data_IF_785327333018
#
_entry.id   IF_785327333018
#
_cell.length_a   1.000
_cell.length_b   1.000
_cell.length_c   1.000
_cell.angle_alpha   90.00
_cell.angle_beta   90.00
_cell.angle_gamma   90.00
#
_symmetry.space_group_name_H-M   'P 1'
#
loop_
_entity.id
_entity.type
_entity.pdbx_description
1 polymer ?
#
# COMPACT_ATOMS: atom_id res chain seq x y z
N UNK A 1 -16.35 29.59 8.06
CA UNK A 1 -14.90 30.19 8.90
C UNK A 1 -14.41 28.76 9.37
N UNK A 2 -13.19 28.45 8.27
CA UNK A 2 -12.10 27.38 8.62
C UNK A 2 -10.97 27.83 9.35
N UNK A 3 -10.79 27.63 10.33
CA UNK A 3 -9.52 27.24 10.90
C UNK A 3 -8.39 26.70 10.18
N UNK A 4 -7.24 27.16 9.98
CA UNK A 4 -6.23 26.07 9.38
C UNK A 4 -5.65 25.67 10.89
N UNK A 5 -5.42 24.07 11.09
CA UNK A 5 -4.35 23.97 11.48
C UNK A 5 -3.78 22.67 10.35
N UNK A 6 -2.37 22.55 10.90
CA UNK A 6 -1.53 22.05 9.58
C UNK A 6 -1.80 20.72 10.06
N UNK A 7 -1.24 19.40 9.54
CA UNK A 7 -1.27 18.38 9.22
C UNK A 7 -3.17 17.37 9.51
N UNK A 8 -3.32 16.77 8.26
CA UNK A 8 -4.79 16.49 8.35
C UNK A 8 -4.90 15.55 6.87
N UNK A 9 -3.80 14.70 6.48
CA UNK A 9 -4.15 13.72 5.26
C UNK A 9 -4.87 12.82 5.79
N UNK A 10 -6.43 12.71 5.18
CA UNK A 10 -7.57 11.84 5.48
C UNK A 10 -7.48 10.60 4.30
N UNK A 11 -7.31 9.02 4.33
CA UNK A 11 -7.12 8.06 3.82
C UNK A 11 -8.80 7.80 3.88
N UNK A 12 -9.21 7.16 2.42
CA UNK A 12 -10.52 6.87 2.42
C UNK A 12 -10.19 4.68 1.97
N UNK A 13 -10.51 4.27 2.99
CA UNK A 13 -10.07 2.71 2.21
C UNK A 13 -11.42 1.98 2.20
N UNK A 14 -11.26 1.53 0.68
CA UNK A 14 -12.57 0.87 0.06
C UNK A 14 -12.22 -1.04 0.78
N UNK A 15 -12.98 -1.16 2.00
CA UNK A 15 -13.57 -1.83 2.30
C UNK A 15 -14.86 -1.45 3.54
N UNK A 16 -15.68 -1.93 3.29
CA UNK A 16 -17.16 -1.12 3.88
C UNK A 16 -16.43 -1.71 5.58
N UNK A 17 -15.34 -1.04 6.47
CA UNK A 17 -15.13 -0.93 7.52
C UNK A 17 -15.16 0.59 7.39
N UNK A 18 -15.96 1.36 8.07
CA UNK A 18 -15.86 2.71 8.31
C UNK A 18 -15.14 2.85 9.79
N UNK A 19 -13.80 2.60 9.25
CA UNK A 19 -13.38 2.58 11.23
C UNK A 19 -12.83 4.17 11.16
N UNK A 20 -13.89 4.62 12.12
CA UNK A 20 -13.50 6.40 12.64
C UNK A 20 -12.13 6.65 13.15
N UNK A 21 -10.85 5.17 12.56
CA UNK A 21 -9.75 5.66 13.17
C UNK A 21 -8.99 6.08 12.05
N UNK A 22 -8.13 7.16 11.69
CA UNK A 22 -7.06 7.50 11.05
C UNK A 22 -5.78 6.21 10.71
N UNK A 23 -6.04 5.94 9.24
CA UNK A 23 -5.57 4.36 8.95
C UNK A 23 -4.28 4.27 9.05
N UNK A 24 -3.40 5.45 9.20
CA UNK A 24 -2.01 5.85 9.41
C UNK A 24 -1.70 6.56 10.46
N UNK A 25 -0.60 5.83 11.20
CA UNK A 25 -0.05 5.87 12.32
C UNK A 25 0.95 6.92 12.12
N UNK A 26 1.27 8.61 12.20
CA UNK A 26 2.55 9.27 12.36
C UNK A 26 3.36 8.81 13.25
N UNK A 27 4.67 7.87 13.70
CA UNK A 27 4.65 7.66 15.00
C UNK A 27 5.80 9.16 14.88
N UNK A 28 5.96 9.77 16.10
CA UNK A 28 6.14 11.19 16.08
C UNK A 28 8.06 11.29 16.24
N UNK A 29 8.57 10.44 16.76
CA UNK A 29 9.87 9.93 16.79
C UNK A 29 10.68 9.24 15.99
N UNK A 30 10.37 9.77 14.73
CA UNK A 30 11.17 9.34 13.51
C UNK A 30 12.66 9.82 13.65
N UNK A 31 13.95 9.35 13.49
CA UNK A 31 15.27 9.41 13.29
C UNK A 31 15.23 9.92 11.93
N UNK A 32 15.38 11.52 12.08
CA UNK A 32 15.39 11.97 11.21
C UNK A 32 16.23 13.00 10.50
N UNK A 33 17.05 13.57 9.22
CA UNK A 33 17.53 15.04 9.39
C UNK A 33 15.93 15.98 8.34
N UNK A 34 16.32 17.38 9.14
CA UNK A 34 15.55 18.26 8.40
C UNK A 34 16.36 18.62 6.93
N UNK A 35 15.67 19.61 6.61
CA UNK A 35 15.55 20.33 5.32
C UNK A 35 16.94 20.95 4.91
N UNK A 36 17.66 21.30 6.22
CA UNK A 36 18.67 22.33 6.55
C UNK A 36 19.91 21.22 7.20
N UNK A 37 19.57 19.86 7.32
CA UNK A 37 20.33 18.94 7.53
C UNK A 37 20.50 18.39 8.84
N UNK A 38 19.73 19.03 9.93
CA UNK A 38 19.65 19.12 11.13
C UNK A 38 19.27 17.74 11.72
N UNK A 39 19.91 17.22 12.40
CA UNK A 39 19.38 15.61 12.87
C UNK A 39 18.36 15.71 14.09
N UNK A 40 17.33 14.96 13.62
CA UNK A 40 16.33 15.37 14.57
C UNK A 40 16.47 14.04 15.35
N UNK A 41 15.69 13.69 16.70
CA UNK A 41 16.10 12.51 17.45
C UNK A 41 17.44 11.29 16.81
N UNK A 42 18.58 12.31 16.92
CA UNK A 42 19.69 11.64 16.67
C UNK A 42 19.84 11.47 15.23
N UNK A 43 19.35 11.28 14.72
CA UNK A 43 19.33 11.75 12.94
C UNK A 43 19.54 9.96 12.30
N UNK A 44 20.09 9.27 12.70
CA UNK A 44 20.33 7.84 12.39
C UNK A 44 19.96 7.20 13.53
N UNK A 45 19.33 5.44 12.52
CA UNK A 45 18.75 4.43 13.61
C UNK A 45 20.12 4.30 14.92
N UNK A 46 21.32 3.83 14.49
CA UNK A 46 22.67 3.66 15.01
C UNK A 46 23.05 5.09 15.88
N UNK A 47 22.22 6.04 15.86
CA UNK A 47 22.68 7.28 17.17
C UNK A 47 21.81 7.97 17.86
N UNK A 48 20.44 6.86 17.67
CA UNK A 48 19.05 6.98 18.50
C UNK A 48 19.00 6.13 19.38
N UNK A 49 17.82 6.53 20.75
CA UNK A 49 17.73 5.65 21.56
C UNK A 49 16.43 4.74 20.94
N UNK A 50 16.43 3.36 20.89
CA UNK A 50 15.23 2.87 20.94
C UNK A 50 14.54 2.68 21.90
N UNK A 51 14.66 2.58 23.03
CA UNK A 51 13.74 2.47 24.23
C UNK A 51 12.71 3.87 24.09
N UNK A 52 13.41 4.85 23.75
CA UNK A 52 12.54 6.61 23.86
C UNK A 52 11.41 6.39 22.82
N UNK A 53 12.25 5.69 21.57
CA UNK A 53 11.19 5.73 20.27
C UNK A 53 9.79 4.72 20.97
N UNK A 54 10.13 2.89 21.07
CA UNK A 54 9.34 2.68 21.62
C UNK A 54 8.38 2.93 22.69
N UNK A 55 8.87 3.62 23.44
CA UNK A 55 8.19 4.38 24.71
C UNK A 55 7.31 5.45 23.87
N UNK A 56 7.31 6.31 23.16
CA UNK A 56 6.65 7.40 22.44
C UNK A 56 5.73 6.61 21.29
N UNK A 57 6.01 5.54 20.63
CA UNK A 57 5.26 4.63 19.75
C UNK A 57 3.63 3.85 20.60
N UNK A 58 4.40 3.76 21.67
CA UNK A 58 3.35 3.01 22.37
C UNK A 58 2.14 4.24 23.14
N UNK A 59 2.24 5.44 23.21
CA UNK A 59 2.06 6.70 23.68
C UNK A 59 0.86 6.83 22.12
N UNK A 60 1.50 7.15 21.27
CA UNK A 60 1.47 7.46 20.19
C UNK A 60 0.02 6.16 19.42
N UNK A 61 0.29 5.09 19.93
CA UNK A 61 -0.45 4.19 19.75
C UNK A 61 -1.66 3.93 20.48
N UNK A 62 -1.69 4.17 21.63
CA UNK A 62 -2.71 4.28 22.62
C UNK A 62 -3.53 5.63 22.30
N UNK A 63 -3.04 6.84 22.20
CA UNK A 63 -3.67 8.32 21.44
C UNK A 63 -4.49 7.98 20.32
N UNK A 64 -4.03 7.26 19.04
CA UNK A 64 -4.29 7.48 17.63
C UNK A 64 -5.49 5.93 17.68
N UNK A 65 -5.43 4.98 18.04
CA UNK A 65 -6.18 3.46 18.27
C UNK A 65 -6.68 3.46 19.58
N UNK A 66 -7.14 3.89 20.75
CA UNK A 66 -7.85 3.73 21.67
C UNK A 66 -8.40 1.98 21.34
N UNK A 67 -9.23 2.06 20.90
CA UNK A 67 -9.63 0.55 21.03
C UNK A 67 -8.82 -0.41 20.75
N UNK A 68 -8.74 -1.03 21.98
CA UNK A 68 -7.63 -2.48 22.23
C UNK A 68 -8.02 -3.85 21.24
N UNK A 69 -9.49 -3.42 20.65
CA UNK A 69 -9.70 -4.58 19.42
C UNK A 69 -9.72 -4.26 18.65
N UNK A 70 -9.48 -3.32 18.17
CA UNK A 70 -9.20 -2.73 17.00
C UNK A 70 -8.83 -4.03 15.64
N UNK A 71 -9.78 -3.73 14.43
CA UNK A 71 -9.36 -4.95 13.55
C UNK A 71 -8.99 -4.46 12.30
N UNK A 72 -8.24 -3.13 11.78
CA UNK A 72 -8.22 -2.49 10.54
C UNK A 72 -7.21 -2.35 10.58
N UNK A 73 -6.59 -1.21 9.21
CA UNK A 73 -5.51 -1.13 9.27
C UNK A 73 -4.68 -0.11 9.97
N UNK A 74 -3.46 -0.47 10.35
CA UNK A 74 -2.60 -0.10 10.76
C UNK A 74 -1.17 0.30 10.33
N UNK A 75 -1.20 1.60 9.46
CA UNK A 75 -0.24 1.79 8.60
C UNK A 75 0.81 2.52 9.15
N UNK A 76 2.10 1.92 9.63
CA UNK A 76 3.35 3.28 9.86
C UNK A 76 3.67 3.53 8.80
N UNK A 77 3.96 4.90 8.57
CA UNK A 77 4.62 5.89 7.41
C UNK A 77 5.68 6.41 7.27
N UNK A 78 6.86 5.41 7.57
CA UNK A 78 8.45 5.61 7.21
C UNK A 78 9.01 5.59 6.46
N UNK A 79 9.04 6.95 5.83
CA UNK A 79 9.55 7.21 4.38
C UNK A 79 10.97 7.81 4.56
N UNK A 80 11.54 8.30 6.01
CA UNK A 80 12.68 9.73 6.38
C UNK A 80 14.01 8.84 5.57
N UNK A 81 14.27 7.15 6.08
CA UNK A 81 15.45 6.12 5.72
C UNK A 81 14.96 5.19 4.82
N UNK A 82 15.75 3.99 4.32
CA UNK A 82 15.59 2.69 4.16
C UNK A 82 15.92 1.46 4.69
N UNK A 83 15.59 0.62 5.07
CA UNK A 83 15.59 -0.06 6.46
C UNK A 83 17.57 -1.23 5.27
N UNK A 84 17.52 -0.32 3.89
CA UNK A 84 18.93 -1.49 2.75
C UNK A 84 20.12 -0.24 2.77
N UNK A 85 21.22 -0.38 3.18
CA UNK A 85 22.15 0.65 3.09
C UNK A 85 21.64 1.33 1.52
N UNK A 86 21.74 0.59 0.11
CA UNK A 86 21.86 0.80 -0.98
C UNK A 86 20.94 1.32 -1.51
N UNK A 87 19.53 1.51 -0.80
CA UNK A 87 18.23 2.04 -1.32
C UNK A 87 18.42 3.61 -0.59
N UNK A 88 19.63 4.18 -0.17
CA UNK A 88 19.33 5.35 0.58
C UNK A 88 19.82 6.57 -0.36
N UNK A 89 19.85 6.20 -1.84
CA UNK A 89 20.01 7.49 -2.73
C UNK A 89 19.15 9.14 -2.86
N UNK A 90 19.88 9.77 -3.52
CA UNK A 90 19.07 10.69 -3.93
C UNK A 90 18.75 10.98 -2.72
N UNK A 91 17.95 12.35 -1.90
CA UNK A 91 17.70 13.04 -0.96
C UNK A 91 18.39 12.40 0.31
N UNK A 92 18.50 11.37 0.14
CA UNK A 92 18.71 9.91 1.56
C UNK A 92 20.18 9.85 1.37
N UNK A 93 21.11 10.16 0.62
CA UNK A 93 22.41 10.64 0.91
C UNK A 93 22.63 10.70 1.72
N UNK A 94 22.06 12.01 2.56
CA UNK A 94 22.66 12.32 4.07
C UNK A 94 22.71 11.15 5.02
N UNK A 95 22.00 9.99 4.74
CA UNK A 95 22.22 8.91 5.52
C UNK A 95 23.65 8.29 5.50
N UNK A 96 23.91 8.00 4.39
CA UNK A 96 25.43 7.65 3.73
C UNK A 96 26.39 8.29 4.79
N UNK A 97 26.07 9.56 4.42
CA UNK A 97 27.64 10.38 4.75
C UNK A 97 27.25 10.47 6.62
N UNK A 98 26.27 10.97 6.68
CA UNK A 98 26.13 11.30 8.46
C UNK A 98 26.90 9.52 8.88
N UNK A 99 26.33 8.26 8.66
CA UNK A 99 26.60 7.31 9.13
C UNK A 99 28.05 6.71 9.21
N UNK A 100 29.17 7.24 7.59
CA UNK A 100 30.27 6.98 7.72
C UNK A 100 31.17 7.82 8.74
N UNK A 101 30.55 9.39 8.64
CA UNK A 101 31.17 10.26 9.63
C UNK A 101 31.03 9.88 11.30
N UNK A 102 29.73 9.18 11.59
CA UNK A 102 29.53 9.00 12.57
C UNK A 102 30.77 7.78 13.16
N UNK A 103 30.76 6.76 12.39
CA UNK A 103 32.00 5.66 12.65
C UNK A 103 33.21 6.26 12.61
N UNK A 104 33.84 7.21 11.68
CA UNK A 104 34.84 8.27 11.65
C UNK A 104 35.20 8.49 12.69
N UNK A 105 34.13 9.50 13.17
CA UNK A 105 34.60 10.62 14.94
C UNK A 105 34.63 9.06 15.70
N UNK A 106 34.22 7.45 15.72
CA UNK A 106 34.06 7.13 16.52
C UNK A 106 35.74 6.17 16.55
N UNK A 107 35.92 5.79 15.06
CA UNK A 107 37.47 5.40 14.92
C UNK A 107 38.67 6.16 14.02
N UNK A 108 38.79 6.77 14.65
CA UNK A 108 39.93 7.97 13.69
C UNK A 108 40.85 7.33 12.77
N UNK A 109 41.56 6.38 13.12
CA UNK A 109 42.64 5.83 12.86
C UNK A 109 42.25 4.55 11.29
N UNK A 110 40.54 4.04 11.38
CA UNK A 110 40.21 3.22 10.46
C UNK A 110 40.74 3.54 9.13
N UNK A 111 40.84 3.39 8.45
CA UNK A 111 41.09 3.04 6.83
C UNK A 111 39.30 3.60 6.16
N UNK A 112 39.13 4.22 4.94
CA UNK A 112 38.03 4.57 4.57
C UNK A 112 37.11 3.28 4.54
N UNK A 113 37.77 1.80 4.01
CA UNK A 113 37.15 0.98 3.48
C UNK A 113 36.75 -0.02 5.01
N UNK A 114 37.11 0.47 5.77
CA UNK A 114 36.72 -0.43 7.22
C UNK A 114 35.62 0.55 7.89
N UNK A 115 35.67 1.98 7.70
CA UNK A 115 34.84 3.04 8.07
C UNK A 115 33.35 3.01 7.28
N UNK A 116 33.43 2.46 5.53
CA UNK A 116 32.34 2.54 4.89
C UNK A 116 31.67 1.02 5.05
N UNK A 117 32.38 -0.01 5.58
CA UNK A 117 32.04 -1.78 5.80
C UNK A 117 30.93 -1.57 7.44
N UNK A 118 31.63 -0.48 7.82
CA UNK A 118 31.29 -0.55 9.53
C UNK A 118 29.85 0.62 9.79
N UNK A 119 29.73 1.48 8.96
CA UNK A 119 28.57 1.93 9.06
C UNK A 119 27.54 1.43 8.10
N UNK A 120 27.52 1.00 7.12
CA UNK A 120 26.70 -0.01 6.51
C UNK A 120 26.06 -0.87 7.78
N UNK A 121 26.68 -1.78 8.04
CA UNK A 121 26.46 -3.17 9.24
C UNK A 121 25.75 -2.06 10.17
N UNK A 122 26.17 -1.05 10.98
CA UNK A 122 25.80 -0.35 12.27
C UNK A 122 24.36 0.01 11.70
N UNK A 123 24.41 0.87 10.65
CA UNK A 123 23.24 1.36 9.79
C UNK A 123 21.98 0.29 9.76
N UNK A 124 21.97 -0.70 8.96
CA UNK A 124 20.94 -1.83 8.72
C UNK A 124 20.56 -2.56 9.68
N UNK A 125 21.17 -2.70 10.53
CA UNK A 125 21.16 -3.75 12.37
C UNK A 125 20.00 -2.74 13.14
N UNK A 126 20.83 -1.20 13.32
CA UNK A 126 19.86 -0.61 13.94
C UNK A 126 18.44 -0.28 13.03
N UNK A 127 18.18 0.24 12.12
CA UNK A 127 17.37 0.42 10.99
C UNK A 127 16.75 -1.41 11.00
N UNK A 128 17.01 -2.08 11.33
CA UNK A 128 16.22 -3.43 11.40
C UNK A 128 15.33 -3.53 12.18
N UNK A 129 16.27 -3.09 13.72
CA UNK A 129 15.70 -3.13 15.04
C UNK A 129 14.72 -2.48 15.49
N UNK A 130 14.84 -0.84 14.71
CA UNK A 130 13.72 0.18 15.11
C UNK A 130 12.42 -0.21 14.24
N UNK A 131 12.46 -0.61 12.66
CA UNK A 131 11.42 -1.25 12.22
C UNK A 131 10.95 -2.58 12.39
N UNK A 132 11.53 -3.01 12.99
CA UNK A 132 11.02 -4.53 13.45
C UNK A 132 10.37 -4.58 15.35
N UNK A 133 10.82 -3.85 16.07
CA UNK A 133 10.25 -3.87 17.53
C UNK A 133 9.13 -2.94 17.53
N UNK A 134 9.29 -2.07 16.42
CA UNK A 134 7.90 -0.09 16.16
C UNK A 134 7.03 -1.88 15.71
N UNK A 135 6.77 -3.00 14.72
CA UNK A 135 5.76 -3.33 14.41
C UNK A 135 5.22 -4.84 15.38
N UNK A 136 6.06 -5.38 16.47
CA UNK A 136 5.68 -5.95 17.36
C UNK A 136 5.47 -5.27 18.40
N UNK A 137 5.69 -4.22 18.85
CA UNK A 137 4.81 -3.41 19.59
C UNK A 137 3.23 -3.33 19.27
N UNK A 138 3.51 -2.67 18.31
CA UNK A 138 1.99 -2.26 17.63
C UNK A 138 1.23 -3.62 17.64
N UNK A 139 1.64 -4.81 17.11
CA UNK A 139 0.69 -5.92 17.62
C UNK A 139 0.75 -6.44 19.09
N UNK A 140 1.72 -6.19 19.81
CA UNK A 140 1.34 -6.68 21.49
C UNK A 140 -0.13 -5.61 21.62
N UNK A 141 0.06 -4.69 21.48
CA UNK A 141 -0.97 -3.47 21.74
C UNK A 141 -2.19 -3.73 20.97
N UNK A 142 -2.28 -3.47 19.79
CA UNK A 142 -3.21 -3.94 19.00
C UNK A 142 -3.23 -5.39 18.14
N UNK A 143 -3.32 -5.95 18.59
CA UNK A 143 -3.22 -7.90 18.55
C UNK A 143 -4.35 -7.95 16.85
N UNK A 144 -5.48 -7.78 17.06
CA UNK A 144 -6.07 -7.71 15.73
C UNK A 144 -5.76 -6.46 14.58
N UNK A 145 -4.96 -6.02 14.60
CA UNK A 145 -4.95 -5.06 14.08
C UNK A 145 -3.94 -5.09 12.80
N UNK A 146 -4.16 -4.96 11.33
CA UNK A 146 -3.30 -5.03 10.13
C UNK A 146 -2.29 -3.99 10.33
N UNK A 147 -1.19 -4.49 10.48
CA UNK A 147 0.24 -3.95 11.08
C UNK A 147 0.90 -4.15 9.64
N UNK A 148 1.84 -2.88 8.61
CA UNK A 148 2.93 -2.93 8.04
C UNK A 148 3.03 -1.43 7.90
N UNK A 149 4.76 -1.48 6.94
CA UNK A 149 4.68 0.00 6.59
C UNK A 149 4.37 0.36 5.28
N UNK A 150 4.05 1.75 5.00
CA UNK A 150 4.07 2.09 3.69
C UNK A 150 4.78 2.03 2.80
N UNK A 151 4.63 2.08 1.68
CA UNK A 151 5.79 1.63 0.60
C UNK A 151 6.29 -0.05 0.51
N UNK A 152 5.98 -1.01 1.39
CA UNK A 152 7.22 -2.29 1.45
C UNK A 152 5.80 -3.30 1.10
N UNK A 153 6.58 -4.27 0.14
CA UNK A 153 7.77 -4.14 -0.59
C UNK A 153 7.48 -2.40 -1.72
N UNK A 154 8.84 -2.55 -2.11
CA UNK A 154 9.07 -1.71 -3.53
C UNK A 154 9.70 -2.49 -4.39
N UNK A 155 8.74 -2.16 -5.49
CA UNK A 155 9.92 -3.21 -6.46
C UNK A 155 11.06 -1.86 -7.68
N UNK A 156 10.86 -1.06 -7.38
CA UNK A 156 11.71 0.35 -7.70
C UNK A 156 11.59 -0.10 -9.48
N UNK A 157 10.80 -0.28 -9.93
CA UNK A 157 10.16 -0.65 -11.68
C UNK A 157 9.97 0.67 -12.20
N UNK A 158 10.40 1.63 -11.72
CA UNK A 158 10.07 2.97 -12.64
C UNK A 158 10.44 2.96 -13.56
N UNK A 159 9.12 4.03 -14.86
CA UNK A 159 9.47 3.82 -15.89
C UNK A 159 10.34 5.15 -16.13
N UNK A 160 10.84 5.06 -17.01
CA UNK A 160 11.20 6.64 -17.63
C UNK A 160 11.46 6.68 -19.25
N UNK A 161 11.12 7.88 -19.81
CA UNK A 161 11.01 7.79 -21.46
C UNK A 161 12.42 7.17 -22.42
N UNK A 162 13.51 7.07 -21.33
CA UNK A 162 14.64 6.43 -21.50
C UNK A 162 14.69 5.25 -22.13
N UNK A 163 13.95 4.46 -21.15
CA UNK A 163 13.94 2.70 -21.01
C UNK A 163 12.90 2.38 -22.32
N UNK A 164 13.91 1.40 -22.83
CA UNK A 164 13.61 0.62 -24.01
C UNK A 164 13.01 -0.52 -23.30
N UNK A 165 11.89 -0.88 -24.18
CA UNK A 165 11.30 -2.23 -23.80
C UNK A 165 11.06 -2.62 -22.33
N UNK A 166 10.36 -1.88 -21.78
CA UNK A 166 9.83 -1.65 -20.82
C UNK A 166 8.96 -2.78 -20.17
N UNK A 167 9.56 -3.63 -19.65
CA UNK A 167 8.66 -4.97 -18.81
C UNK A 167 7.60 -4.70 -17.84
N UNK A 168 8.06 -3.52 -17.15
CA UNK A 168 7.82 -3.28 -15.47
C UNK A 168 8.18 -3.98 -14.35
N UNK A 169 8.79 -5.00 -15.04
CA UNK A 169 9.03 -6.37 -13.91
C UNK A 169 10.40 -5.75 -13.11
N UNK A 170 10.05 -5.78 -11.58
CA UNK A 170 11.41 -5.58 -10.43
C UNK A 170 12.32 -6.38 -10.78
N UNK A 171 13.62 -5.15 -11.17
CA UNK A 171 15.19 -5.15 -11.57
C UNK A 171 15.50 -6.68 -10.60
N UNK A 172 16.13 -7.55 -11.11
CA UNK A 172 16.64 -8.93 -10.30
C UNK A 172 17.53 -8.48 -8.58
N UNK A 173 18.14 -7.25 -8.86
CA UNK A 173 18.75 -6.65 -7.83
C UNK A 173 17.68 -6.81 -6.84
N UNK A 174 16.50 -5.74 -6.89
CA UNK A 174 15.59 -5.51 -5.66
C UNK A 174 14.51 -6.50 -5.77
N UNK A 175 14.66 -7.73 -6.31
CA UNK A 175 13.70 -8.65 -5.79
C UNK A 175 14.97 -9.46 -4.28
N UNK A 176 16.08 -9.73 -4.88
CA UNK A 176 16.92 -10.03 -3.93
C UNK A 176 17.08 -9.34 -2.43
N UNK A 177 16.91 -7.99 -2.76
CA UNK A 177 17.23 -7.14 -1.57
C UNK A 177 15.64 -6.92 -0.85
N UNK A 178 14.46 -7.43 -1.42
CA UNK A 178 13.18 -7.84 -0.78
C UNK A 178 13.33 -9.45 -0.02
N UNK A 179 14.21 -10.12 -0.24
CA UNK A 179 14.35 -10.96 0.36
C UNK A 179 15.12 -11.05 1.43
N UNK A 180 16.22 -11.15 1.41
CA UNK A 180 16.85 -10.07 2.57
C UNK A 180 16.12 -9.05 3.67
N UNK A 181 14.74 -8.52 3.08
CA UNK A 181 14.10 -7.98 4.34
C UNK A 181 12.77 -8.95 4.50
N UNK A 182 12.83 -10.29 4.64
CA UNK A 182 12.13 -11.35 5.40
C UNK A 182 11.63 -11.32 6.60
N UNK A 183 12.90 -10.42 7.45
CA UNK A 183 12.51 -10.24 8.65
C UNK A 183 11.32 -9.17 9.09
N UNK A 184 11.31 -8.20 8.03
CA UNK A 184 10.16 -7.28 8.51
C UNK A 184 8.79 -7.84 7.41
N UNK A 185 9.30 -8.84 6.67
CA UNK A 185 7.85 -9.73 6.60
C UNK A 185 7.44 -10.81 7.50
N UNK A 186 8.03 -11.60 8.25
CA UNK A 186 7.53 -11.80 9.20
C UNK A 186 6.85 -11.42 10.43
N UNK A 187 6.80 -10.23 10.35
CA UNK A 187 6.03 -9.40 11.67
C UNK A 187 5.13 -8.35 11.04
N UNK A 188 4.92 -8.54 9.56
CA UNK A 188 3.90 -7.81 9.22
C UNK A 188 2.69 -8.48 9.22
N UNK A 189 1.45 -7.78 9.89
CA UNK A 189 0.25 -8.73 9.21
C UNK A 189 -0.60 -8.05 8.30
N UNK A 190 0.33 -7.10 7.19
CA UNK A 190 -0.35 -6.94 6.01
C UNK A 190 0.58 -6.13 5.25
N UNK A 191 0.37 -6.08 3.84
CA UNK A 191 1.38 -5.06 3.49
C UNK A 191 0.92 -4.19 2.83
N UNK A 192 1.59 -3.37 2.37
CA UNK A 192 0.98 -1.61 1.44
C UNK A 192 1.58 -1.13 0.42
N UNK A 193 1.88 -1.82 -0.38
CA UNK A 193 2.74 -1.40 -1.51
C UNK A 193 2.06 -0.47 -2.06
N UNK A 194 3.06 0.75 -2.31
CA UNK A 194 2.72 2.28 -3.51
C UNK A 194 2.37 1.86 -4.56
N UNK A 195 1.64 1.64 -5.72
CA UNK A 195 1.24 2.17 -6.58
C UNK A 195 0.93 3.13 -7.95
N UNK A 196 1.53 4.25 -7.06
CA UNK A 196 0.86 5.49 -7.23
C UNK A 196 2.03 5.94 -9.07
N UNK A 197 1.19 6.56 -10.01
CA UNK A 197 1.05 6.67 -11.11
C UNK A 197 2.19 8.11 -11.24
N UNK A 198 3.39 8.37 -11.77
CA UNK A 198 4.15 9.25 -11.88
C UNK A 198 3.31 10.38 -13.05
N UNK A 199 3.57 11.47 -13.39
CA UNK A 199 2.82 12.60 -14.57
C UNK A 199 3.64 11.29 -15.89
N UNK A 200 5.05 11.16 -16.22
CA UNK A 200 5.25 10.52 -17.03
C UNK A 200 4.32 9.77 -17.37
N UNK A 201 3.67 9.05 -17.19
CA UNK A 201 2.64 7.67 -17.47
C UNK A 201 1.70 8.14 -17.62
N UNK A 202 1.28 9.57 -17.81
CA UNK A 202 -0.06 9.73 -18.05
C UNK A 202 -0.68 9.37 -19.33
N UNK A 203 0.14 9.41 -20.65
CA UNK A 203 -0.21 9.28 -21.81
C UNK A 203 0.17 7.81 -22.19
N UNK A 204 0.27 6.80 -21.62
CA UNK A 204 0.58 5.89 -21.63
C UNK A 204 -0.41 4.75 -21.30
N UNK A 205 -0.20 3.10 -21.58
CA UNK A 205 -1.16 2.91 -21.13
C UNK A 205 -0.73 0.81 -20.91
N UNK A 206 -0.10 0.37 -21.80
CA UNK A 206 0.95 -0.85 -21.41
C UNK A 206 2.08 -0.47 -20.15
N UNK A 207 2.27 0.50 -20.36
CA UNK A 207 3.19 0.41 -19.21
C UNK A 207 2.78 0.54 -17.84
N UNK A 208 1.90 1.43 -17.91
CA UNK A 208 1.01 1.83 -16.56
C UNK A 208 0.22 0.38 -16.36
N UNK A 209 -0.18 -0.57 -16.96
CA UNK A 209 -0.52 -2.04 -16.89
C UNK A 209 0.62 -2.78 -16.09
N UNK A 210 2.01 -2.90 -16.72
CA UNK A 210 3.20 -3.40 -16.20
C UNK A 210 3.91 -2.95 -15.18
N UNK A 211 3.63 -1.30 -15.13
CA UNK A 211 4.48 -0.59 -13.68
C UNK A 211 3.13 -1.31 -12.48
N UNK A 212 2.32 -0.93 -12.49
CA UNK A 212 1.41 -1.47 -11.22
C UNK A 212 1.13 -3.42 -10.98
N UNK A 213 1.51 -3.71 -12.04
CA UNK A 213 1.26 -5.36 -12.24
C UNK A 213 2.37 -6.05 -11.09
N UNK A 214 3.52 -5.27 -11.61
CA UNK A 214 4.81 -6.35 -11.07
C UNK A 214 5.05 -6.11 -9.38
N UNK A 215 4.68 -4.44 -9.01
CA UNK A 215 4.23 -3.90 -7.96
C UNK A 215 3.60 -5.02 -6.64
N UNK A 216 2.38 -4.94 -7.15
CA UNK A 216 1.16 -6.37 -6.80
C UNK A 216 1.76 -7.33 -6.75
N UNK A 217 2.41 -7.95 -7.82
CA UNK A 217 2.89 -9.14 -7.97
C UNK A 217 4.15 -9.70 -6.89
N UNK A 218 5.01 -8.32 -6.36
CA UNK A 218 6.07 -8.64 -5.30
C UNK A 218 5.20 -8.51 -4.32
N UNK A 219 4.71 -7.48 -3.86
CA UNK A 219 3.63 -8.18 -2.62
C UNK A 219 3.41 -8.95 -2.15
N UNK A 220 2.69 -9.87 -3.46
CA UNK A 220 2.00 -11.36 -3.20
C UNK A 220 3.00 -12.17 -2.99
N UNK A 221 4.32 -11.78 -3.59
CA UNK A 221 5.30 -12.99 -3.51
C UNK A 221 6.38 -12.79 -2.05
N UNK A 222 6.23 -11.08 -1.66
CA UNK A 222 6.99 -11.31 -0.37
C UNK A 222 6.13 -11.66 0.83
N UNK A 223 4.82 -11.53 0.46
CA UNK A 223 3.83 -12.56 1.66
C UNK A 223 3.58 -13.79 1.82
N UNK A 224 4.19 -14.00 0.69
CA UNK A 224 4.46 -15.78 0.96
C UNK A 224 2.81 -16.46 0.53
N UNK A 225 3.14 -18.13 0.81
CA UNK A 225 1.57 -19.07 0.32
C UNK A 225 1.96 -19.94 1.84
N UNK A 226 1.36 -20.57 2.53
CA UNK A 226 -0.25 -20.52 2.03
C UNK A 226 -1.13 -20.20 2.53
N UNK A 227 -0.81 -18.95 3.90
CA UNK A 227 -1.31 -18.17 5.41
C UNK A 227 -0.75 -16.77 4.81
N UNK A 228 -0.73 -16.20 3.61
CA UNK A 228 -0.06 -15.17 3.09
C UNK A 228 -1.07 -13.79 4.28
N UNK A 229 -0.26 -13.10 4.46
CA UNK A 229 -1.02 -11.55 4.96
C UNK A 229 -1.71 -11.08 3.93
N UNK A 230 -2.88 -10.14 4.23
CA UNK A 230 -2.96 -9.43 2.95
C UNK A 230 -2.77 -8.02 2.26
N UNK A 231 -2.67 -8.15 1.40
CA UNK A 231 -1.86 -7.03 0.80
C UNK A 231 -3.22 -5.91 0.24
N UNK A 232 -2.80 -4.36 0.46
CA UNK A 232 -3.39 -3.51 0.53
C UNK A 232 -2.82 -2.59 -0.31
N UNK A 233 -2.39 -2.42 -2.03
CA UNK A 233 -1.48 -1.42 -2.56
C UNK A 233 -2.59 -0.30 -1.89
N UNK A 234 -1.30 1.07 -2.10
CA UNK A 234 -1.65 2.65 -1.94
C UNK A 234 -2.17 2.96 -3.66
N UNK A 235 -3.04 3.37 -3.77
CA UNK A 235 -3.27 4.23 -5.10
C UNK A 235 -3.78 5.73 -4.56
N UNK A 236 -3.58 6.61 -5.92
CA UNK A 236 -4.10 7.41 -5.85
C UNK A 236 -4.93 7.99 -6.94
N UNK A 237 -6.06 8.91 -6.84
CA UNK A 237 -6.72 9.48 -7.39
C UNK A 237 -6.44 10.48 -8.84
N UNK A 238 -5.01 10.95 -8.59
CA UNK A 238 -4.34 11.60 -9.89
C UNK A 238 -2.94 11.14 -9.84
N UNK A 239 -2.28 11.59 -10.94
CA UNK A 239 -0.86 11.48 -10.98
C UNK A 239 -0.06 11.79 -9.51
N UNK A 240 1.24 11.71 -9.42
CA UNK A 240 1.72 11.72 -8.35
C UNK A 240 2.46 13.70 -8.14
N UNK A 241 2.36 14.54 -7.51
CA UNK A 241 2.29 15.75 -7.29
C UNK A 241 1.83 16.53 -8.62
N UNK A 242 0.48 16.05 -8.64
CA UNK A 242 -0.28 16.84 -9.58
C UNK A 242 -1.69 16.98 -9.06
N UNK A 243 -2.66 17.91 -9.87
CA UNK A 243 -4.22 17.49 -9.54
C UNK A 243 -5.30 16.98 -11.04
N UNK A 244 -4.35 16.52 -11.88
CA UNK A 244 -4.59 15.75 -13.23
C UNK A 244 -5.70 14.21 -12.48
N UNK A 245 -6.35 13.62 -12.93
CA UNK A 245 -7.02 12.77 -12.08
C UNK A 245 -7.15 11.63 -13.39
N UNK A 246 -6.52 10.61 -12.40
CA UNK A 246 -6.46 9.39 -13.73
C UNK A 246 -7.37 9.30 -14.12
N UNK A 247 -7.08 8.63 -15.95
CA UNK A 247 -8.57 8.67 -16.57
C UNK A 247 -9.01 6.55 -15.74
N UNK A 248 -10.17 6.88 -16.46
CA UNK A 248 -10.93 5.24 -16.18
C UNK A 248 -10.14 4.26 -16.48
N UNK A 249 -9.17 4.22 -17.84
CA UNK A 249 -8.40 3.34 -18.06
C UNK A 249 -7.37 3.42 -16.95
N UNK A 250 -6.55 3.67 -16.56
CA UNK A 250 -5.51 4.08 -15.62
C UNK A 250 -6.06 3.64 -14.11
N UNK A 251 -7.44 3.37 -13.85
CA UNK A 251 -8.58 2.66 -12.58
C UNK A 251 -8.37 1.32 -12.80
N UNK A 252 -8.96 1.14 -14.36
CA UNK A 252 -8.08 -0.27 -14.40
C UNK A 252 -7.27 -0.94 -14.32
N UNK A 253 -6.28 -0.18 -14.48
CA UNK A 253 -4.66 -0.57 -14.35
C UNK A 253 -3.85 -0.75 -12.96
N UNK A 254 -4.78 0.13 -11.99
CA UNK A 254 -4.33 0.48 -10.81
C UNK A 254 -5.77 -0.36 -9.78
N UNK A 255 -6.55 -0.15 -9.42
CA UNK A 255 -7.74 -0.66 -8.30
C UNK A 255 -8.30 -2.02 -9.15
N UNK A 256 -8.68 -2.15 -10.81
CA UNK A 256 -9.17 -3.19 -11.26
C UNK A 256 -7.84 -4.41 -11.77
N UNK A 257 -6.72 -4.20 -11.74
CA UNK A 257 -5.12 -4.97 -11.86
C UNK A 257 -5.03 -5.19 -10.11
N UNK A 258 -4.86 -4.72 -9.18
CA UNK A 258 -5.17 -4.91 -6.95
C UNK A 258 -6.37 -5.97 -7.01
N UNK A 259 -7.86 -6.07 -7.79
CA UNK A 259 -8.72 -6.79 -7.64
C UNK A 259 -8.20 -8.05 -8.11
N UNK A 260 -8.07 -7.70 -9.52
CA UNK A 260 -7.97 -9.15 -10.35
C UNK A 260 -6.67 -10.32 -9.69
N UNK A 261 -5.80 -9.47 -9.13
CA UNK A 261 -4.54 -10.18 -8.85
C UNK A 261 -4.83 -10.95 -7.31
N UNK A 262 -5.85 -10.87 -6.87
CA UNK A 262 -5.65 -10.96 -5.63
C UNK A 262 -5.96 -10.44 -4.19
N UNK A 263 -5.75 -9.59 -4.44
CA UNK A 263 -5.76 -7.99 -3.74
C UNK A 263 -6.67 -8.25 -2.41
N UNK A 264 -6.89 -7.88 -1.30
CA UNK A 264 -7.31 -7.80 -0.01
C UNK A 264 -8.58 -6.46 -0.31
N UNK A 265 -7.88 -5.58 -0.98
CA UNK A 265 -8.32 -4.23 -0.93
C UNK A 265 -7.93 -3.26 -1.05
N UNK A 266 -7.58 -1.76 -1.69
CA UNK A 266 -6.68 -0.50 -2.56
C UNK A 266 -7.06 0.55 -1.07
N UNK A 267 -6.22 1.32 -0.81
CA UNK A 267 -5.93 2.42 -0.12
C UNK A 267 -5.98 3.39 -1.32
N UNK A 268 -7.20 4.44 -1.22
CA UNK A 268 -7.10 5.99 -1.70
C UNK A 268 -6.56 6.99 -1.18
N UNK A 269 -5.50 6.95 -1.63
CA UNK A 269 -4.58 8.21 -1.13
C UNK A 269 -4.77 9.38 -1.28
N UNK A 270 -5.11 10.62 -0.82
CA UNK A 270 -5.27 12.03 -0.81
C UNK A 270 -4.19 12.80 -0.26
N UNK A 271 -3.55 13.50 -0.56
CA UNK A 271 -3.32 14.60 -0.20
C UNK A 271 -3.91 16.14 0.32
N UNK A 272 -3.11 16.74 1.15
CA UNK A 272 -4.02 17.90 1.38
C UNK A 272 -4.39 19.12 0.31
N UNK A 273 -3.64 18.82 -0.95
CA UNK A 273 -3.87 19.98 -1.95
C UNK A 273 -5.59 19.26 -2.49
N UNK A 274 -5.49 18.23 -2.14
CA UNK A 274 -7.07 17.68 -2.85
C UNK A 274 -8.54 18.72 -2.11
N UNK A 275 -8.19 19.12 -0.54
CA UNK A 275 -8.90 19.94 0.26
C UNK A 275 -8.46 21.26 0.59
N UNK A 276 -7.22 22.06 -0.58
CA UNK A 276 -6.93 23.72 0.03
C UNK A 276 -7.81 24.44 -0.66
N UNK A 277 -8.84 24.15 -1.60
CA UNK A 277 -9.70 25.23 -2.13
C UNK A 277 -11.55 24.80 -2.77
N UNK A 278 -11.73 25.36 -2.38
CA UNK A 278 -13.16 25.21 -3.25
C UNK A 278 -13.12 24.31 -4.42
N UNK A 279 -12.24 25.47 -5.05
CA UNK A 279 -12.49 24.67 -6.76
C UNK A 279 -11.81 23.15 -6.74
N UNK A 280 -10.49 22.93 -5.72
CA UNK A 280 -10.12 21.94 -5.77
C UNK A 280 -11.09 20.56 -4.94
N UNK A 281 -11.60 21.07 -3.89
CA UNK A 281 -12.58 20.36 -3.53
C UNK A 281 -14.04 19.89 -4.69
N UNK A 282 -14.57 20.92 -5.52
CA UNK A 282 -15.34 20.20 -6.31
C UNK A 282 -14.88 19.66 -7.37
N UNK A 283 -13.73 19.80 -7.80
CA UNK A 283 -13.24 19.05 -8.68
C UNK A 283 -12.77 17.58 -8.43
N UNK A 284 -12.49 17.64 -7.08
CA UNK A 284 -12.90 16.20 -6.81
C UNK A 284 -13.96 15.54 -6.51
N UNK A 285 -14.83 16.02 -6.46
CA UNK A 285 -16.04 15.65 -5.81
C UNK A 285 -16.71 15.63 -7.51
N UNK A 286 -16.79 16.11 -8.25
CA UNK A 286 -16.79 15.95 -9.99
C UNK A 286 -16.62 14.59 -10.27
N UNK A 287 -15.49 14.26 -10.15
CA UNK A 287 -14.36 13.07 -10.07
C UNK A 287 -15.01 12.12 -9.62
N UNK A 288 -15.10 12.19 -8.75
CA UNK A 288 -15.83 10.92 -7.67
C UNK A 288 -17.10 10.42 -8.02
N UNK A 289 -17.96 11.75 -8.40
CA UNK A 289 -19.84 11.50 -9.19
C UNK A 289 -19.57 10.94 -10.84
N UNK A 290 -18.76 11.23 -11.33
CA UNK A 290 -18.60 11.08 -12.89
C UNK A 290 -17.89 9.43 -13.22
N UNK A 291 -16.36 9.45 -12.75
CA UNK A 291 -15.85 8.88 -12.87
C UNK A 291 -15.89 7.40 -11.49
N UNK A 292 -14.76 8.18 -10.85
CA UNK A 292 -14.47 6.92 -9.66
C UNK A 292 -15.73 5.87 -9.18
N UNK A 293 -16.57 6.91 -9.01
CA UNK A 293 -17.66 6.32 -7.75
C UNK A 293 -18.53 4.77 -9.07
N UNK A 294 -18.65 5.42 -9.69
CA UNK A 294 -19.60 4.55 -10.74
C UNK A 294 -18.32 3.38 -10.94
N UNK A 295 -16.60 3.38 -11.21
CA UNK A 295 -15.55 2.60 -11.04
C UNK A 295 -15.51 1.55 -10.24
N UNK A 296 -16.10 2.05 -8.97
CA UNK A 296 -15.47 1.40 -7.45
C UNK A 296 -16.63 0.83 -7.19
N UNK A 297 -17.68 1.09 -8.19
CA UNK A 297 -18.82 0.34 -7.53
C UNK A 297 -18.90 -0.96 -8.51
N UNK A 298 -18.44 -0.71 -9.75
CA UNK A 298 -18.41 -1.86 -10.80
C UNK A 298 -17.22 -3.06 -10.40
N UNK A 299 -16.18 -2.53 -10.20
CA UNK A 299 -15.48 -3.21 -9.78
C UNK A 299 -15.67 -4.15 -8.33
N UNK A 300 -15.94 -3.31 -7.21
CA UNK A 300 -16.34 -4.06 -5.98
C UNK A 300 -17.66 -4.98 -6.15
N UNK A 301 -18.39 -4.74 -6.74
CA UNK A 301 -19.89 -5.38 -6.48
C UNK A 301 -19.46 -6.61 -7.94
N UNK A 302 -18.52 -6.59 -9.02
CA UNK A 302 -18.13 -7.92 -9.64
C UNK A 302 -17.05 -8.70 -8.69
N UNK A 303 -16.57 -8.36 -7.56
CA UNK A 303 -15.73 -9.02 -6.82
C UNK A 303 -16.16 -9.67 -6.05
N UNK A 304 -17.14 -9.01 -5.52
CA UNK A 304 -18.27 -9.85 -4.39
C UNK A 304 -19.52 -11.08 -5.29
N UNK A 305 -19.72 -10.35 -6.59
CA UNK A 305 -20.42 -11.66 -6.77
C UNK A 305 -19.85 -12.72 -7.44
N UNK A 306 -18.47 -12.73 -7.82
CA UNK A 306 -17.27 -13.89 -8.06
C UNK A 306 -17.10 -14.34 -6.93
N UNK A 307 -16.81 -13.60 -5.58
CA UNK A 307 -17.21 -14.46 -4.06
C UNK A 307 -17.88 -15.43 -3.79
N UNK A 308 -18.99 -14.78 -4.03
CA UNK A 308 -20.58 -15.72 -3.97
C UNK A 308 -20.38 -16.70 -4.82
N UNK A 309 -20.29 -16.77 -5.98
CA UNK A 309 -20.31 -17.61 -7.06
C UNK A 309 -19.52 -18.55 -6.60
N UNK A 310 -18.01 -18.04 -6.69
CA UNK A 310 -17.00 -19.06 -7.07
C UNK A 310 -16.35 -19.84 -5.49
N UNK A 311 -16.45 -18.60 -4.47
CA UNK A 311 -15.86 -19.03 -3.34
C UNK A 311 -16.63 -19.20 -2.06
N UNK A 312 -18.34 -19.08 -2.05
CA UNK A 312 -18.78 -19.78 -1.31
C UNK A 312 -18.88 -18.98 -0.50
N UNK A 313 -18.91 -17.36 -0.55
CA UNK A 313 -18.64 -15.69 0.32
C UNK A 313 -17.52 -16.20 1.26
N UNK A 314 -16.29 -16.95 1.26
CA UNK A 314 -15.76 -17.27 2.11
C UNK A 314 -14.17 -17.47 1.49
N UNK A 315 -13.94 -16.51 0.52
CA UNK A 315 -13.03 -16.43 -0.49
C UNK A 315 -13.28 -15.06 -1.40
N UNK A 316 -11.51 -14.75 -1.78
CA UNK A 316 -11.48 -13.49 -2.23
C UNK A 316 -11.32 -14.56 -4.20
N UNK A 317 -11.78 -13.73 -5.24
CA UNK A 317 -11.18 -14.36 -6.74
C UNK A 317 -9.64 -13.68 -6.89
N UNK A 318 -9.14 -14.63 -7.32
CA UNK A 318 -7.86 -13.91 -8.15
C UNK A 318 -7.62 -14.62 -9.36
N UNK A 319 -6.92 -14.20 -10.32
CA UNK A 319 -6.76 -14.55 -11.64
C UNK A 319 -5.88 -16.20 -11.47
N UNK A 320 -6.42 -17.39 -12.54
CA UNK A 320 -5.55 -18.23 -12.86
C UNK A 320 -4.26 -17.87 -13.23
N UNK A 321 -4.31 -17.23 -14.42
CA UNK A 321 -3.09 -16.83 -14.72
C UNK A 321 -2.84 -14.96 -14.70
N UNK A 322 -1.53 -15.18 -14.00
CA UNK A 322 -1.65 -13.64 -13.24
C UNK A 322 -1.29 -12.67 -14.76
N UNK A 323 -0.99 -13.29 -15.75
CA UNK A 323 -0.40 -12.57 -16.91
C UNK A 323 -1.71 -11.92 -17.91
N UNK A 324 -2.91 -12.58 -17.82
CA UNK A 324 -4.29 -12.61 -18.42
C UNK A 324 -4.34 -10.64 -17.82
N UNK A 325 -5.43 -10.92 -19.21
CA UNK A 325 -5.74 -9.47 -19.30
C UNK A 325 -7.52 -9.09 -18.86
N UNK A 326 -7.83 -10.68 -18.30
CA UNK A 326 -9.33 -10.68 -16.86
C UNK A 326 -9.91 -9.73 -15.92
N UNK A 327 -10.70 -8.85 -15.96
CA UNK A 327 -10.94 -8.11 -14.57
C UNK A 327 -12.34 -8.59 -14.22
N UNK A 328 -11.99 -8.37 -13.01
CA UNK A 328 -13.52 -8.23 -12.22
C UNK A 328 -14.01 -6.85 -12.48
N UNK A 329 -15.12 -6.99 -13.46
CA UNK A 329 -15.93 -5.53 -14.09
C UNK A 329 -16.97 -6.40 -13.93
N UNK A 330 -18.25 -5.72 -14.05
CA UNK A 330 -19.40 -5.83 -14.24
C UNK A 330 -19.74 -6.00 -15.79
N UNK A 331 -20.45 -6.92 -16.67
CA UNK A 331 -20.64 -6.78 -18.32
C UNK A 331 -21.73 -5.40 -18.29
N UNK A 332 -21.73 -4.30 -19.26
CA UNK A 332 -22.45 -2.98 -19.19
C UNK A 332 -24.06 -4.01 -19.82
N UNK A 333 -23.72 -5.05 -20.71
CA UNK A 333 -24.37 -6.15 -21.67
C UNK A 333 -25.84 -6.32 -20.40
N UNK A 334 -25.33 -6.72 -19.51
CA UNK A 334 -26.04 -7.47 -18.08
C UNK A 334 -26.63 -6.58 -17.17
N UNK A 335 -25.54 -5.50 -16.34
CA UNK A 335 -25.73 -5.17 -14.92
C UNK A 335 -25.14 -4.03 -15.62
N UNK A 336 -26.70 -3.00 -14.90
CA UNK A 336 -26.54 -1.55 -14.87
C UNK A 336 -26.15 -1.16 -13.67
N UNK A 337 -25.28 -0.07 -13.23
CA UNK A 337 -24.87 0.58 -12.24
C UNK A 337 -25.82 2.84 -12.59
N UNK A 338 -26.75 2.19 -11.31
CA UNK A 338 -27.91 3.70 -11.60
C UNK A 338 -27.37 4.24 -10.42
N UNK A 339 -27.47 5.61 -10.37
CA UNK A 339 -27.23 6.11 -9.15
C UNK A 339 -28.03 7.28 -8.62
N UNK A 340 -28.51 7.92 -7.49
CA UNK A 340 -29.17 8.47 -6.87
C UNK A 340 -28.65 9.61 -6.59
N UNK A 341 -28.97 10.97 -6.71
CA UNK A 341 -28.02 12.03 -5.81
C UNK A 341 -29.04 11.54 -4.11
N UNK A 342 -28.38 11.57 -3.28
CA UNK A 342 -28.66 11.95 -1.59
C UNK A 342 -29.31 13.14 -1.69
N UNK A 343 -30.23 13.72 -0.53
CA UNK A 343 -31.25 14.67 -0.42
C UNK A 343 -29.40 15.55 0.98
N UNK A 344 -28.81 15.13 1.02
CA UNK A 344 -28.05 15.55 2.10
C UNK A 344 -26.64 15.76 1.36
N UNK A 345 -26.27 15.59 -0.15
CA UNK A 345 -25.15 15.23 -0.70
C UNK A 345 -24.67 13.96 -0.83
N UNK A 346 -23.54 14.01 -2.06
CA UNK A 346 -23.24 12.44 -2.54
C UNK A 346 -24.35 11.58 -3.26
N UNK A 347 -23.88 10.65 -3.78
CA UNK A 347 -24.41 9.42 -4.45
C UNK A 347 -24.52 8.57 -3.73
N UNK A 348 -26.05 8.06 -4.23
CA UNK A 348 -26.39 6.66 -3.74
C UNK A 348 -26.08 5.47 -5.33
N UNK A 349 -25.68 4.67 -4.77
CA UNK A 349 -25.53 3.36 -6.25
C UNK A 349 -26.20 2.27 -6.19
N UNK A 350 -27.03 2.18 -6.84
CA UNK A 350 -28.03 0.66 -6.66
C UNK A 350 -27.08 0.14 -8.23
N UNK A 351 -27.05 -1.82 -8.00
CA UNK A 351 -26.77 -1.84 -9.26
C UNK A 351 -27.69 -2.98 -9.24
N UNK A 352 -28.48 -3.47 -10.87
CA UNK A 352 -29.12 -3.97 -11.30
C UNK A 352 -28.42 -4.78 -12.34
N UNK A 353 -28.95 -6.37 -12.15
CA UNK A 353 -28.86 -7.32 -13.30
C UNK A 353 -28.89 -8.41 -12.60
N UNK A 354 -29.09 -9.68 -13.49
CA UNK A 354 -28.84 -11.04 -12.90
C UNK A 354 -27.81 -11.70 -13.72
N UNK A 355 -27.23 -12.74 -12.49
CA UNK A 355 -25.90 -13.42 -13.09
C UNK A 355 -26.54 -14.29 -14.09
N UNK A 356 -25.82 -14.52 -15.35
CA UNK A 356 -26.35 -15.49 -16.61
C UNK A 356 -24.88 -16.43 -16.44
N UNK A 357 -25.23 -17.81 -17.00
CA UNK A 357 -24.82 -18.65 -17.00
C UNK A 357 -23.43 -18.38 -17.61
N UNK A 358 -23.26 -17.56 -18.98
CA UNK A 358 -22.13 -17.25 -19.23
C UNK A 358 -20.74 -16.50 -18.62
N UNK A 359 -21.88 -15.75 -17.67
CA UNK A 359 -20.21 -14.76 -16.68
C UNK A 359 -19.95 -15.95 -15.29
N UNK A 360 -20.58 -16.29 -15.55
CA UNK A 360 -20.28 -17.87 -14.30
C UNK A 360 -18.96 -18.60 -15.29
N UNK A 361 -19.19 -18.69 -16.31
CA UNK A 361 -18.59 -19.68 -17.05
C UNK A 361 -17.37 -18.79 -17.31
N UNK A 362 -17.12 -17.67 -17.34
CA UNK A 362 -16.14 -16.46 -17.59
C UNK A 362 -15.46 -16.78 -16.16
N UNK A 363 -16.01 -16.45 -15.05
CA UNK A 363 -15.14 -16.29 -13.88
C UNK A 363 -14.80 -17.88 -13.42
N UNK A 364 -15.45 -18.58 -13.72
CA UNK A 364 -14.80 -20.22 -14.13
C UNK A 364 -13.80 -20.42 -14.32
N UNK A 365 -13.34 -20.35 -15.38
CA UNK A 365 -12.08 -20.41 -16.69
C UNK A 365 -10.81 -18.97 -16.23
N UNK A 366 -11.34 -17.65 -15.75
CA UNK A 366 -10.32 -16.88 -15.54
C UNK A 366 -9.99 -16.60 -14.17
N UNK A 367 -10.79 -17.44 -13.23
CA UNK A 367 -10.75 -17.08 -11.75
C UNK A 367 -10.29 -18.63 -10.90
N UNK A 368 -10.25 -17.94 -9.92
CA UNK A 368 -9.87 -19.26 -8.99
C UNK A 368 -9.69 -18.27 -7.31
N UNK A 369 -10.21 -19.27 -6.60
CA UNK A 369 -10.49 -18.53 -5.25
C UNK A 369 -9.38 -18.36 -4.16
N UNK A 370 -8.63 -17.55 -3.72
CA UNK A 370 -8.30 -17.57 -2.72
C UNK A 370 -9.00 -17.39 -1.16
N UNK A 371 -9.27 -18.55 -0.60
CA UNK A 371 -9.88 -18.54 0.83
C UNK A 371 -9.32 -17.49 1.93
N UNK A 372 -10.42 -17.22 2.47
CA UNK A 372 -10.02 -16.50 4.39
C UNK A 372 -9.76 -17.58 4.70
N UNK A 373 -8.82 -16.72 5.85
CA UNK A 373 -8.48 -17.78 7.41
C UNK A 373 -9.53 -18.60 7.30
N UNK A 374 -9.49 -19.66 8.42
CA UNK A 374 -10.49 -20.77 8.05
C UNK A 374 -11.11 -22.30 7.30
N UNK A 375 -11.22 -20.86 6.10
CA UNK A 375 -11.42 -21.78 5.27
C UNK A 375 -10.60 -22.27 4.17
N UNK A 376 -10.86 -23.68 3.29
CA UNK A 376 -10.30 -24.79 2.64
C UNK A 376 -11.16 -25.13 1.44
N UNK A 377 -10.58 -25.31 0.17
CA UNK A 377 -10.95 -26.05 -0.93
C UNK A 377 -10.88 -24.65 -2.16
N UNK A 378 -11.50 -25.92 -3.15
CA UNK A 378 -11.07 -24.56 -4.59
C UNK A 378 -11.99 -23.85 -4.63
N UNK A 379 -13.14 -24.03 -3.89
CA UNK A 379 -14.71 -23.12 -3.61
C UNK A 379 -14.70 -22.32 -2.45
N UNK A 380 -13.57 -22.68 -1.30
CA UNK A 380 -13.75 -21.95 -0.07
C UNK A 380 -15.06 -22.72 0.93
N UNK A 381 -15.33 -24.05 0.55
CA UNK A 381 -16.26 -24.56 1.09
C UNK A 381 -16.38 -25.27 2.32
N UNK A 382 -15.06 -25.58 2.78
CA UNK A 382 -14.52 -26.54 3.58
C UNK A 382 -14.24 -26.04 4.50
N UNK A 383 -14.47 -26.03 5.97
CA UNK A 383 -13.52 -25.41 7.04
C UNK A 383 -12.12 -26.35 7.65
N UNK A 384 -11.26 -25.37 7.26
CA UNK A 384 -10.23 -26.33 8.07
C UNK A 384 -9.95 -26.10 9.33
N UNK A 385 -10.45 -27.67 10.08
CA UNK A 385 -10.55 -27.76 11.27
C UNK A 385 -8.69 -27.33 11.82
N UNK A 386 -7.75 -26.79 12.93
CA UNK A 386 -7.20 -26.41 12.98
C UNK A 386 -6.20 -27.09 14.19
#
# INVERSE_FOLDING_TARGET
MCHTDHETSGCFSLHVQTTKYKPKILIQLLNRYSSQAEAINGGLPQNASLDEHLRVASEDIHTWIPDRDFQGLAVVDWESWRPVWERNWDSKQVYWLESTALVKSRHPDWSPAQVDAAARVEFEEAGRKFMEETLKLGQQERPNGLWGYYGFPNCYNYYSHKSTNYTGECPPVELKRNDELSWLWNVSSAFYPDIYLSLELRDLSREVLLYTHHRILEAMRAAGAPSAPPVFPYARIVYTYTLDFLSQEHLVYTVGESAALGSAGVVLWGDHAFSKSQSTCDAVKSYIDETLGPYLVNVTAAATLCSQTMCSSHGRCQRRNQNSRAYLHLDPAVWKIVSEKKPEGGQNYIVLGEMRTREVTFMKSEFQCKCYPGWGGESCSKLIQG
#
